data_IF_547577281055
#
_entry.id   IF_547577281055
#
_cell.length_a   1.000
_cell.length_b   1.000
_cell.length_c   1.000
_cell.angle_alpha   90.00
_cell.angle_beta   90.00
_cell.angle_gamma   90.00
#
_symmetry.space_group_name_H-M   'P 1'
#
loop_
_entity.id
_entity.type
_entity.pdbx_description
1 polymer ?
#
# COMPACT_ATOMS: atom_id res chain seq x y z
N UNK A 1 14.39 -15.30 -11.45
CA UNK A 1 14.39 -15.85 -9.49
C UNK A 1 12.86 -16.09 -9.42
N UNK A 2 12.28 -16.41 -8.32
CA UNK A 2 10.69 -16.67 -8.26
C UNK A 2 10.01 -15.39 -7.71
N UNK A 3 8.90 -15.15 -8.07
CA UNK A 3 8.55 -13.79 -7.49
C UNK A 3 7.98 -13.93 -6.26
N UNK A 4 7.85 -14.83 -5.87
CA UNK A 4 7.72 -15.47 -4.12
C UNK A 4 8.74 -14.99 -3.39
N UNK A 5 10.10 -15.25 -3.64
CA UNK A 5 10.97 -14.63 -2.91
C UNK A 5 11.17 -12.69 -3.15
N UNK A 6 10.66 -12.14 -3.91
CA UNK A 6 10.61 -11.03 -3.63
C UNK A 6 9.83 -9.99 -2.43
N UNK A 7 8.69 -11.13 -2.31
CA UNK A 7 7.46 -10.47 -1.46
C UNK A 7 8.07 -11.22 0.14
N UNK A 8 8.96 -12.29 0.38
CA UNK A 8 9.13 -13.44 1.57
C UNK A 8 10.73 -13.01 2.02
N UNK A 9 11.65 -12.31 0.67
CA UNK A 9 12.92 -11.89 1.58
C UNK A 9 13.02 -10.73 2.66
N UNK A 10 11.85 -9.93 2.63
CA UNK A 10 11.81 -9.03 3.69
C UNK A 10 11.74 -9.82 4.50
N UNK A 11 11.07 -10.80 4.72
CA UNK A 11 10.13 -11.72 6.50
C UNK A 11 11.31 -11.84 7.05
N UNK A 12 12.51 -12.78 6.10
CA UNK A 12 13.28 -13.21 6.02
C UNK A 12 14.56 -11.95 6.96
N UNK A 13 14.40 -11.18 6.28
CA UNK A 13 15.30 -10.04 6.73
C UNK A 13 14.76 -9.46 7.79
N UNK A 14 13.79 -9.51 8.04
CA UNK A 14 12.64 -8.82 9.42
C UNK A 14 13.33 -9.80 11.37
N UNK A 15 13.58 -11.09 10.31
CA UNK A 15 13.87 -12.11 11.82
C UNK A 15 15.04 -12.19 11.94
N UNK A 16 16.54 -11.85 10.67
CA UNK A 16 17.48 -11.84 10.94
C UNK A 16 18.04 -10.47 11.35
N UNK A 17 17.26 -9.17 11.27
CA UNK A 17 17.52 -7.90 11.47
C UNK A 17 18.32 -7.22 12.92
N UNK A 18 17.40 -8.30 13.93
CA UNK A 18 17.54 -7.94 15.08
C UNK A 18 19.28 -8.31 15.75
N UNK A 19 20.07 -9.59 14.77
CA UNK A 19 21.29 -9.92 15.02
C UNK A 19 22.23 -9.61 15.01
N UNK A 20 21.87 -8.70 13.70
CA UNK A 20 22.90 -7.41 13.08
C UNK A 20 22.86 -6.27 14.08
N UNK A 21 21.88 -5.35 14.64
CA UNK A 21 22.11 -4.63 16.13
C UNK A 21 22.71 -4.93 16.72
N UNK A 22 23.61 -6.06 17.00
CA UNK A 22 25.10 -6.28 18.21
C UNK A 22 26.61 -5.49 17.00
N UNK A 23 26.10 -5.27 16.09
CA UNK A 23 26.69 -5.05 15.21
C UNK A 23 26.99 -3.12 14.63
N UNK A 24 25.83 -2.48 15.35
CA UNK A 24 25.59 -1.38 15.81
C UNK A 24 24.68 -0.68 14.25
N UNK A 25 24.66 0.46 14.17
CA UNK A 25 23.47 1.13 13.17
C UNK A 25 24.01 0.81 12.21
N UNK A 26 25.42 0.94 11.44
CA UNK A 26 25.40 1.05 10.36
C UNK A 26 25.64 -1.08 9.88
N UNK A 27 25.70 -1.89 10.67
CA UNK A 27 25.67 -3.04 10.46
C UNK A 27 24.30 -3.90 10.13
N UNK A 28 23.48 -3.49 10.65
CA UNK A 28 22.04 -3.37 10.66
C UNK A 28 21.28 -2.60 9.35
N UNK A 29 22.15 -1.60 8.93
CA UNK A 29 21.47 -0.74 7.96
C UNK A 29 21.99 -1.70 7.04
N UNK A 30 22.59 -1.90 6.16
CA UNK A 30 23.02 -2.74 5.72
C UNK A 30 22.91 -3.93 5.50
N UNK A 31 22.72 -4.99 6.65
CA UNK A 31 21.98 -6.02 6.33
C UNK A 31 20.30 -5.66 6.05
N UNK A 32 19.43 -4.74 6.37
CA UNK A 32 18.47 -4.68 6.24
C UNK A 32 17.93 -3.97 4.78
N UNK A 33 19.14 -3.58 4.04
CA UNK A 33 19.20 -3.61 2.55
C UNK A 33 19.19 -4.36 1.77
N UNK A 34 19.79 -5.58 2.01
CA UNK A 34 20.28 -6.66 1.27
C UNK A 34 19.41 -7.08 0.80
N UNK A 35 17.74 -7.79 1.92
CA UNK A 35 17.00 -8.12 0.98
C UNK A 35 15.83 -7.24 -0.41
N UNK A 36 15.91 -5.62 -0.01
CA UNK A 36 15.75 -4.85 -1.11
C UNK A 36 16.75 -4.54 -2.46
N UNK A 37 17.74 -4.95 -2.50
CA UNK A 37 18.79 -5.14 -3.29
C UNK A 37 18.42 -6.14 -3.94
N UNK A 38 18.48 -7.56 -3.73
CA UNK A 38 18.39 -8.83 -4.05
C UNK A 38 17.11 -9.00 -4.74
N UNK A 39 15.94 -7.95 -4.03
CA UNK A 39 14.99 -8.06 -5.13
C UNK A 39 14.78 -6.78 -6.14
N UNK A 40 15.22 -6.28 -6.23
CA UNK A 40 15.40 -4.85 -7.42
C UNK A 40 16.88 -5.87 -8.76
N UNK A 41 17.26 -6.89 -8.15
CA UNK A 41 18.21 -7.75 -8.90
C UNK A 41 17.12 -9.08 -9.64
N UNK A 42 16.64 -9.64 -8.79
CA UNK A 42 15.44 -10.69 -9.10
C UNK A 42 14.37 -9.77 -10.19
N UNK A 43 13.87 -8.73 -9.84
CA UNK A 43 13.01 -8.02 -11.20
C UNK A 43 13.23 -7.83 -11.84
N UNK A 44 14.60 -7.39 -12.73
CA UNK A 44 15.45 -6.90 -13.42
C UNK A 44 15.21 -8.38 -14.77
N UNK A 45 15.22 -9.35 -14.72
CA UNK A 45 15.19 -10.17 -15.84
C UNK A 45 14.30 -10.11 -16.23
N UNK A 46 12.84 -9.82 -16.12
CA UNK A 46 11.72 -9.41 -16.10
C UNK A 46 11.30 -8.88 -16.94
N UNK A 47 12.33 -7.68 -17.21
CA UNK A 47 12.05 -6.32 -18.02
C UNK A 47 11.63 -6.64 -19.52
N UNK A 48 12.33 -7.42 -20.42
CA UNK A 48 11.89 -7.86 -21.90
C UNK A 48 10.52 -8.12 -21.58
N UNK A 49 10.22 -9.27 -20.88
CA UNK A 49 8.69 -9.32 -20.78
C UNK A 49 7.58 -8.36 -20.97
N UNK A 50 7.89 -7.78 -19.96
CA UNK A 50 7.40 -6.38 -19.02
C UNK A 50 7.11 -5.19 -20.09
N UNK A 51 8.23 -5.05 -21.05
CA UNK A 51 8.48 -3.84 -21.76
C UNK A 51 7.37 -4.38 -23.11
N UNK A 52 7.51 -5.63 -23.60
CA UNK A 52 6.35 -6.14 -24.50
C UNK A 52 5.15 -6.30 -24.34
N UNK A 53 4.89 -5.95 -22.55
CA UNK A 53 3.25 -5.94 -22.49
C UNK A 53 3.03 -6.70 -21.73
N UNK A 54 3.81 -8.20 -21.53
CA UNK A 54 3.62 -9.18 -21.11
C UNK A 54 3.40 -9.29 -19.35
N UNK A 55 3.10 -10.15 -18.99
CA UNK A 55 2.78 -10.50 -17.40
C UNK A 55 3.26 -11.83 -17.29
N UNK A 56 4.17 -11.73 -16.12
CA UNK A 56 4.80 -13.23 -15.27
C UNK A 56 4.40 -13.62 -14.56
N UNK A 57 3.30 -14.65 -14.12
CA UNK A 57 3.10 -15.54 -13.43
C UNK A 57 3.03 -16.70 -12.66
N UNK A 58 3.15 -16.82 -11.76
CA UNK A 58 3.51 -17.63 -10.73
C UNK A 58 2.37 -18.46 -9.68
N UNK A 59 1.90 -19.16 -9.59
CA UNK A 59 1.14 -20.03 -8.98
C UNK A 59 1.29 -21.08 -8.24
N UNK A 60 1.12 -21.50 -6.98
CA UNK A 60 1.11 -22.68 -6.32
C UNK A 60 -0.09 -23.06 -5.61
N UNK A 61 -0.98 -23.93 -5.38
CA UNK A 61 -2.37 -24.33 -5.17
C UNK A 61 -2.03 -24.28 -3.38
N UNK A 62 -2.56 -23.65 -2.46
CA UNK A 62 -2.11 -23.49 -1.12
C UNK A 62 -3.65 -24.20 -0.16
N UNK A 63 -4.89 -23.57 -0.13
CA UNK A 63 -6.11 -24.03 0.14
C UNK A 63 -7.01 -24.02 -1.22
N UNK A 64 -6.95 -24.71 -1.42
CA UNK A 64 -8.38 -25.12 -2.61
C UNK A 64 -9.60 -25.08 -2.61
N UNK A 65 -9.91 -25.74 -1.47
CA UNK A 65 -11.48 -25.72 -0.84
C UNK A 65 -12.03 -24.27 -0.79
N UNK A 66 -11.41 -23.45 -0.29
CA UNK A 66 -11.50 -21.45 -0.31
C UNK A 66 -11.04 -21.25 -1.44
N UNK A 67 -10.91 -21.55 -2.30
CA UNK A 67 -9.89 -20.44 -3.25
C UNK A 67 -8.73 -19.89 -3.36
N UNK A 68 -8.00 -20.23 -2.15
CA UNK A 68 -7.15 -19.37 -1.88
C UNK A 68 -5.86 -20.06 -2.46
N UNK A 69 -4.96 -19.65 -3.61
CA UNK A 69 -3.40 -20.45 -4.12
C UNK A 69 -2.38 -18.52 -3.69
N UNK A 70 -1.48 -19.50 -3.61
CA UNK A 70 0.04 -18.48 -3.68
C UNK A 70 0.29 -18.31 -4.55
N UNK A 71 -1.01 -17.06 -5.89
CA UNK A 71 -0.38 -16.94 -7.20
C UNK A 71 0.24 -15.08 -7.25
N UNK A 72 1.01 -14.94 -7.32
CA UNK A 72 1.67 -14.23 -7.78
C UNK A 72 2.02 -13.69 -9.06
N UNK A 73 1.52 -12.27 -9.55
CA UNK A 73 1.90 -11.86 -10.75
C UNK A 73 2.95 -10.40 -10.77
N UNK A 74 3.25 -10.51 -11.74
CA UNK A 74 4.54 -8.87 -12.15
C UNK A 74 4.07 -9.08 -13.66
N UNK A 75 3.09 -7.42 -13.43
CA UNK A 75 2.90 -6.37 -14.79
C UNK A 75 3.25 -5.17 -14.74
N UNK A 76 3.22 -4.22 -15.39
CA UNK A 76 3.68 -2.70 -15.69
C UNK A 76 3.18 -1.91 -14.14
N UNK A 77 1.78 -2.25 -13.40
CA UNK A 77 1.26 -1.39 -12.78
C UNK A 77 2.11 -2.48 -11.06
N UNK A 78 2.43 -3.42 -11.09
CA UNK A 78 3.21 -3.98 -9.79
C UNK A 78 4.74 -3.61 -10.02
N UNK A 79 5.07 -3.94 -10.85
CA UNK A 79 6.72 -3.08 -11.25
C UNK A 79 7.09 -1.96 -10.89
N UNK A 80 5.92 -1.06 -11.12
CA UNK A 80 5.82 0.27 -10.89
C UNK A 80 5.76 0.59 -9.45
N UNK A 81 4.84 -0.17 -8.37
CA UNK A 81 4.81 -0.04 -7.31
C UNK A 81 5.88 -0.88 -6.55
N UNK A 82 6.21 -1.83 -6.90
CA UNK A 82 7.51 -2.77 -6.56
C UNK A 82 8.84 -1.76 -6.04
N UNK A 83 8.87 -1.27 -7.25
CA UNK A 83 10.07 -0.37 -7.64
C UNK A 83 10.17 0.53 -6.55
N UNK A 84 8.99 1.57 -6.66
CA UNK A 84 8.67 2.47 -5.51
C UNK A 84 8.86 1.71 -4.15
N UNK A 85 8.68 0.52 -3.68
CA UNK A 85 8.37 0.58 -2.40
C UNK A 85 9.74 -0.56 -2.24
N UNK A 86 10.55 -0.95 -3.10
CA UNK A 86 11.89 -1.25 -3.22
C UNK A 86 13.21 0.05 -2.97
N UNK A 87 13.13 0.70 -4.03
CA UNK A 87 13.66 1.88 -3.91
C UNK A 87 13.66 2.87 -3.20
N UNK A 88 12.82 3.09 -2.45
CA UNK A 88 12.16 4.11 -1.22
C UNK A 88 12.49 3.69 -0.25
N UNK A 89 12.20 2.09 -0.20
CA UNK A 89 12.85 1.33 1.31
C UNK A 89 14.24 1.49 1.35
N UNK A 90 14.87 1.27 0.42
CA UNK A 90 16.70 1.35 0.82
C UNK A 90 17.00 2.75 0.77
N UNK A 91 16.58 3.77 0.38
CA UNK A 91 16.73 5.56 1.19
C UNK A 91 16.23 5.36 2.27
N UNK A 92 15.27 4.83 2.71
CA UNK A 92 14.38 5.53 4.46
C UNK A 92 15.45 4.08 4.69
N UNK A 93 15.39 3.64 4.80
CA UNK A 93 16.73 2.12 5.47
C UNK A 93 18.01 2.88 6.23
N UNK A 94 18.46 3.81 4.88
CA UNK A 94 19.92 4.47 5.20
C UNK A 94 19.63 6.33 5.94
N UNK A 95 18.74 6.10 5.63
CA UNK A 95 17.83 7.82 6.00
C UNK A 95 17.91 7.48 7.78
N UNK A 96 16.94 6.47 8.43
CA UNK A 96 17.05 5.57 9.42
C UNK A 96 17.89 5.65 10.20
N UNK A 97 19.35 5.15 9.66
CA UNK A 97 20.67 4.88 10.29
C UNK A 97 21.00 5.89 10.53
N UNK A 98 20.79 7.03 10.04
CA UNK A 98 21.45 8.55 10.77
C UNK A 98 20.63 9.16 11.43
N UNK A 99 18.98 8.65 11.45
CA UNK A 99 17.57 9.56 12.26
C UNK A 99 17.88 8.84 13.40
N UNK A 100 17.82 7.34 13.90
CA UNK A 100 17.49 6.69 15.02
C UNK A 100 18.64 7.44 15.99
N UNK A 101 18.41 7.36 17.08
CA UNK A 101 18.91 7.56 18.64
C UNK A 101 19.94 6.23 18.87
N UNK A 102 21.11 6.64 19.10
CA UNK A 102 22.16 4.95 20.00
C UNK A 102 21.15 4.36 20.91
N UNK A 103 20.52 5.05 21.86
CA UNK A 103 19.63 4.34 22.48
C UNK A 103 17.99 4.12 22.35
N UNK A 104 17.43 4.24 21.13
CA UNK A 104 16.62 3.63 20.62
C UNK A 104 16.82 1.99 20.09
N UNK A 105 15.78 1.14 20.92
CA UNK A 105 15.34 0.08 19.93
C UNK A 105 15.59 -0.57 18.38
N UNK A 106 17.07 -0.15 17.76
CA UNK A 106 17.13 0.02 16.21
C UNK A 106 16.82 -1.47 15.61
N UNK A 107 16.71 -2.83 16.18
CA UNK A 107 16.61 -4.03 15.87
C UNK A 107 14.86 -4.16 15.95
N UNK A 108 14.33 -3.82 16.29
CA UNK A 108 12.86 -3.64 16.58
C UNK A 108 12.49 -2.71 15.85
N UNK A 109 12.81 -1.58 15.07
CA UNK A 109 12.12 -0.91 14.34
C UNK A 109 12.74 -1.76 12.85
N UNK A 110 14.19 -1.63 12.59
CA UNK A 110 14.28 -2.32 11.01
C UNK A 110 13.73 -3.68 10.81
N UNK A 111 13.38 -4.58 11.86
CA UNK A 111 12.47 -6.38 11.63
C UNK A 111 11.16 -5.58 11.14
N UNK A 112 10.64 -4.53 12.31
CA UNK A 112 9.05 -3.87 12.01
C UNK A 112 8.92 -3.09 10.25
N UNK A 113 10.15 -2.66 10.02
CA UNK A 113 10.29 -1.57 8.62
C UNK A 113 10.26 -3.05 7.62
N UNK A 114 11.14 -3.77 7.77
CA UNK A 114 10.86 -4.98 6.70
C UNK A 114 9.81 -5.95 6.57
N UNK A 115 8.59 -6.07 7.58
CA UNK A 115 7.79 -7.27 7.90
C UNK A 115 6.87 -5.90 7.11
N UNK A 116 6.84 -4.51 7.13
CA UNK A 116 5.97 -4.01 6.34
C UNK A 116 6.32 -3.47 4.83
N UNK A 117 7.56 -3.69 4.66
CA UNK A 117 7.96 -3.78 3.55
C UNK A 117 7.58 -5.01 2.73
N UNK A 118 8.15 -6.37 3.52
CA UNK A 118 7.70 -7.55 2.61
C UNK A 118 5.63 -7.58 2.58
N UNK A 119 4.68 -6.95 3.60
CA UNK A 119 3.39 -7.29 3.41
C UNK A 119 3.08 -5.72 2.15
N UNK A 120 3.71 -4.74 1.96
CA UNK A 120 3.49 -4.13 1.15
C UNK A 120 3.61 -5.29 -0.54
N UNK A 121 5.22 -5.26 -0.77
CA UNK A 121 5.42 -6.48 -1.74
C UNK A 121 4.14 -7.50 -2.08
N UNK A 122 3.44 -8.07 -0.95
CA UNK A 122 2.68 -8.72 -0.95
C UNK A 122 1.24 -8.08 -1.90
N UNK A 123 1.08 -7.41 -1.10
CA UNK A 123 0.07 -6.60 -1.88
C UNK A 123 0.00 -6.75 -3.57
N UNK A 124 1.21 -5.93 -4.02
CA UNK A 124 1.20 -5.27 -4.97
C UNK A 124 1.74 -6.50 -6.29
N UNK A 125 1.93 -8.22 -5.44
CA UNK A 125 2.51 -8.63 -6.32
C UNK A 125 1.30 -9.55 -6.36
N UNK A 126 0.68 -9.88 -5.02
CA UNK A 126 -0.40 -10.89 -5.31
C UNK A 126 -1.26 -10.83 -6.80
N UNK A 127 -2.00 -12.20 -7.03
CA UNK A 127 -2.26 -12.63 -7.88
C UNK A 127 -3.90 -13.26 -7.91
N UNK A 128 -4.08 -13.17 -6.24
CA UNK A 128 -4.85 -14.21 -5.67
C UNK A 128 -5.52 -13.12 -4.53
N UNK A 129 -7.25 -12.72 -4.88
CA UNK A 129 -7.34 -11.67 -4.03
C UNK A 129 -7.41 -11.91 -2.59
N UNK A 130 -7.44 -12.91 -1.86
CA UNK A 130 -7.74 -13.45 -0.93
C UNK A 130 -6.36 -13.24 -0.49
N UNK A 131 -5.52 -13.87 -1.23
CA UNK A 131 -3.87 -14.07 -0.70
C UNK A 131 -3.46 -12.30 -0.70
N UNK A 132 -3.98 -11.02 -1.36
CA UNK A 132 -3.53 -10.08 -1.23
C UNK A 132 -4.48 -9.17 0.19
N UNK A 133 -5.47 -9.83 0.53
CA UNK A 133 -6.34 -9.07 1.74
C UNK A 133 -5.15 -10.12 2.90
N UNK A 134 -4.67 -11.04 2.84
CA UNK A 134 -3.71 -11.40 4.10
C UNK A 134 -2.68 -10.38 4.05
N UNK A 135 -2.12 -9.60 2.93
CA UNK A 135 -0.80 -8.93 2.80
C UNK A 135 -1.55 -7.56 3.93
N UNK A 136 -2.68 -7.23 3.22
CA UNK A 136 -3.35 -5.89 3.08
C UNK A 136 -3.86 -5.67 4.61
N UNK A 137 -4.07 -6.99 5.73
CA UNK A 137 -4.37 -7.10 7.23
C UNK A 137 -2.93 -6.64 7.71
N UNK A 138 -1.57 -7.43 7.05
CA UNK A 138 -0.36 -7.50 7.20
C UNK A 138 0.43 -6.42 7.40
N UNK A 139 0.05 -5.28 6.68
CA UNK A 139 0.20 -3.97 6.48
C UNK A 139 -0.41 -3.00 7.56
N UNK A 140 -1.75 -3.43 8.05
CA UNK A 140 -2.33 -2.77 8.80
C UNK A 140 -1.64 -2.78 10.33
N UNK A 141 -0.88 -4.22 10.67
CA UNK A 141 -0.97 -4.90 11.93
C UNK A 141 0.90 -3.90 11.97
N UNK A 142 1.23 -4.36 10.75
CA UNK A 142 2.53 -4.14 10.96
C UNK A 142 2.91 -2.28 10.85
N UNK A 143 1.94 -1.35 10.23
CA UNK A 143 1.97 -0.08 10.53
C UNK A 143 1.17 0.50 12.16
N UNK A 144 0.86 -0.49 12.54
CA UNK A 144 0.16 0.21 14.02
C UNK A 144 1.24 -0.12 14.71
N UNK A 145 2.08 -1.27 14.68
CA UNK A 145 3.76 -1.50 15.59
C UNK A 145 4.37 -0.24 14.91
N UNK A 146 4.68 0.28 14.15
CA UNK A 146 5.19 1.36 13.39
C UNK A 146 5.12 2.38 14.16
N UNK A 147 3.66 2.46 14.19
CA UNK A 147 2.98 4.50 14.23
C UNK A 147 3.64 4.35 16.44
N UNK A 148 3.03 3.07 16.70
CA UNK A 148 3.40 2.66 18.09
C UNK A 148 4.23 2.74 18.53
N UNK A 149 5.58 2.97 17.60
CA UNK A 149 7.22 2.76 17.92
C UNK A 149 7.91 3.21 19.72
N UNK A 150 7.41 4.33 20.10
CA UNK A 150 7.69 5.04 20.89
C UNK A 150 5.75 4.42 22.03
N UNK A 151 5.87 3.07 22.16
CA UNK A 151 4.98 3.18 22.99
C UNK A 151 4.82 3.54 24.20
N UNK A 152 5.77 4.01 25.00
CA UNK A 152 5.17 4.99 26.29
C UNK A 152 4.64 6.15 26.08
N UNK A 153 4.73 6.83 24.70
CA UNK A 153 3.40 8.27 24.73
C UNK A 153 2.56 7.81 24.23
N UNK A 154 1.64 8.32 24.90
CA UNK A 154 0.02 7.77 24.87
C UNK A 154 -0.40 8.59 23.18
N UNK A 155 -0.20 9.77 23.12
CA UNK A 155 -0.31 10.20 21.63
C UNK A 155 0.59 9.00 20.43
N UNK A 156 0.96 8.45 20.85
CA UNK A 156 1.48 7.22 19.92
C UNK A 156 0.58 6.08 20.18
N UNK A 157 0.34 5.70 20.78
CA UNK A 157 -0.74 4.62 21.48
C UNK A 157 -2.27 4.64 20.63
N UNK A 158 -2.65 5.91 20.76
CA UNK A 158 -3.53 6.71 20.71
C UNK A 158 -3.74 6.68 19.01
N UNK A 159 -3.03 7.41 18.10
CA UNK A 159 -2.82 7.60 16.63
C UNK A 159 -2.82 6.14 16.03
N UNK A 160 -1.91 5.21 17.26
CA UNK A 160 -1.88 3.69 16.44
C UNK A 160 -2.79 3.04 16.35
N UNK A 161 -3.70 3.19 17.38
CA UNK A 161 -5.19 2.47 17.79
C UNK A 161 -6.02 3.02 16.84
N UNK A 162 -6.08 4.13 16.78
CA UNK A 162 -6.72 4.83 15.78
C UNK A 162 -6.59 4.77 13.66
N UNK A 163 -5.52 4.50 13.84
CA UNK A 163 -5.44 4.16 12.31
C UNK A 163 -5.41 2.50 12.27
N UNK A 164 -5.50 1.64 13.18
CA UNK A 164 -5.79 -0.12 13.23
C UNK A 164 -7.18 -0.12 13.02
N UNK A 165 -7.85 1.17 13.93
CA UNK A 165 -9.69 0.89 13.89
C UNK A 165 -9.93 1.13 12.39
N UNK A 166 -9.80 2.23 12.11
CA UNK A 166 -10.31 2.68 10.72
C UNK A 166 -9.69 1.69 9.68
N UNK A 167 -8.41 1.78 9.24
CA UNK A 167 -7.60 1.21 8.36
C UNK A 167 -8.16 -0.42 8.50
N UNK A 168 -8.19 -1.31 9.69
CA UNK A 168 -8.79 -2.64 9.68
C UNK A 168 -10.38 -2.82 9.32
N UNK A 169 -11.20 -2.04 9.95
CA UNK A 169 -12.69 -1.59 9.78
C UNK A 169 -12.84 -1.47 8.19
N UNK A 170 -11.87 -1.19 7.08
CA UNK A 170 -11.66 -0.59 6.13
C UNK A 170 -11.49 -2.42 5.20
N UNK A 171 -10.64 -2.79 5.79
CA UNK A 171 -9.87 -4.41 5.42
C UNK A 171 -10.94 -5.34 5.60
N UNK A 172 -11.85 -4.93 6.89
CA UNK A 172 -13.10 -6.01 6.48
C UNK A 172 -14.07 -6.12 5.84
N UNK A 173 -14.79 -4.70 5.30
CA UNK A 173 -15.42 -4.12 4.39
C UNK A 173 -14.88 -4.53 3.02
N UNK A 174 -13.26 -4.26 2.82
CA UNK A 174 -12.48 -5.38 1.61
C UNK A 174 -12.77 -6.82 1.13
N UNK A 175 -13.01 -7.09 2.86
CA UNK A 175 -12.81 -8.85 2.34
C UNK A 175 -14.02 -9.23 2.21
N UNK A 176 -15.26 -8.38 2.57
CA UNK A 176 -16.82 -8.85 1.92
C UNK A 176 -16.72 -8.41 0.71
N UNK A 177 -16.05 -7.52 -0.14
CA UNK A 177 -16.38 -6.52 -1.26
C UNK A 177 -16.10 -7.64 -2.30
N UNK A 178 -14.32 -8.49 -1.63
CA UNK A 178 -14.37 -9.49 -2.09
C UNK A 178 -14.71 -11.07 -2.35
N UNK A 179 -14.79 -11.13 -1.54
CA UNK A 179 -16.04 -12.32 -1.16
C UNK A 179 -17.56 -12.65 -2.15
N UNK A 180 -17.78 -11.23 -1.88
CA UNK A 180 -19.28 -11.20 -3.27
C UNK A 180 -18.70 -11.49 -4.53
N UNK A 181 -17.52 -10.53 -5.39
CA UNK A 181 -16.76 -10.38 -5.88
C UNK A 181 -16.87 -12.05 -6.46
N UNK A 182 -15.86 -12.70 -5.64
CA UNK A 182 -15.40 -13.91 -5.58
C UNK A 182 -16.67 -15.14 -6.22
N UNK A 183 -17.58 -15.02 -5.32
CA UNK A 183 -19.12 -15.34 -5.96
C UNK A 183 -19.39 -15.20 -7.00
N UNK A 184 -19.59 -14.38 -7.45
CA UNK A 184 -20.33 -13.74 -9.09
C UNK A 184 -19.25 -14.63 -9.92
N UNK A 185 -17.70 -14.50 -10.06
CA UNK A 185 -16.88 -14.11 -10.71
C UNK A 185 -17.02 -16.23 -10.69
N UNK A 186 -16.94 -16.72 -9.45
CA UNK A 186 -16.56 -18.36 -9.22
C UNK A 186 -14.95 -18.43 -8.87
N UNK A 187 -14.74 -17.31 -8.75
CA UNK A 187 -12.45 -17.75 -8.88
C UNK A 187 -12.15 -16.05 -8.15
N UNK A 188 -10.85 -16.27 -6.78
CA UNK A 188 -10.35 -15.08 -6.83
C UNK A 188 -9.08 -15.26 -7.10
N UNK A 189 -9.10 -15.87 -8.04
CA UNK A 189 -7.89 -15.40 -9.32
C UNK A 189 -7.99 -13.84 -10.03
N UNK A 190 -7.09 -13.25 -9.58
CA UNK A 190 -6.89 -12.00 -10.59
C UNK A 190 -6.98 -11.78 -11.87
N UNK A 191 -6.82 -12.75 -12.90
CA UNK A 191 -6.92 -12.94 -14.24
C UNK A 191 -8.61 -13.55 -14.27
N UNK A 192 -9.15 -14.32 -13.48
CA UNK A 192 -10.55 -14.26 -13.70
C UNK A 192 -11.54 -13.05 -13.81
N UNK A 193 -10.97 -12.36 -12.14
CA UNK A 193 -11.87 -11.44 -11.72
C UNK A 193 -11.61 -10.36 -13.03
N UNK A 194 -10.78 -10.01 -13.56
CA UNK A 194 -10.30 -8.47 -14.59
C UNK A 194 -10.92 -9.02 -15.49
N UNK A 195 -10.94 -10.24 -16.30
CA UNK A 195 -11.88 -10.94 -17.36
C UNK A 195 -13.31 -10.53 -16.98
N UNK A 196 -13.66 -11.11 -15.81
CA UNK A 196 -15.20 -11.34 -15.74
C UNK A 196 -15.63 -9.39 -15.50
N UNK A 197 -15.31 -8.15 -16.05
CA UNK A 197 -15.12 -7.25 -15.44
C UNK A 197 -17.38 -6.85 -15.60
N UNK A 198 -17.75 -7.26 -17.03
CA UNK A 198 -19.01 -7.35 -17.70
C UNK A 198 -19.60 -7.72 -16.81
N UNK A 199 -19.78 -9.31 -16.46
CA UNK A 199 -20.52 -10.03 -15.88
C UNK A 199 -20.34 -9.42 -14.20
N UNK A 200 -19.51 -8.85 -13.76
CA UNK A 200 -19.67 -8.09 -12.35
C UNK A 200 -20.39 -7.08 -12.54
N UNK A 201 -20.11 -6.33 -13.24
CA UNK A 201 -21.15 -5.01 -13.30
C UNK A 201 -22.47 -5.13 -13.69
N UNK A 202 -22.71 -5.96 -14.59
CA UNK A 202 -24.16 -6.68 -14.75
C UNK A 202 -25.03 -7.26 -13.46
N UNK A 203 -24.48 -7.31 -12.33
CA UNK A 203 -25.00 -8.43 -10.92
C UNK A 203 -25.98 -7.38 -10.22
N UNK A 204 -26.79 -7.93 -9.71
CA UNK A 204 -27.32 -6.84 -8.73
C UNK A 204 -26.95 -6.63 -7.94
N UNK A 205 -25.21 -7.30 -7.54
CA UNK A 205 -24.75 -7.19 -6.07
C UNK A 205 -23.51 -6.25 -6.23
N UNK A 206 -23.57 -5.80 -7.49
CA UNK A 206 -22.68 -4.87 -7.82
C UNK A 206 -22.06 -3.87 -7.12
N UNK A 207 -23.38 -2.72 -6.60
CA UNK A 207 -23.24 -1.74 -5.77
C UNK A 207 -23.09 -1.35 -4.44
N UNK A 208 -23.27 -3.11 -4.03
CA UNK A 208 -22.85 -3.80 -2.71
C UNK A 208 -20.94 -3.81 -2.69
N UNK A 209 -20.48 -4.60 -3.61
CA UNK A 209 -19.70 -5.28 -4.02
C UNK A 209 -18.53 -4.18 -4.02
N UNK A 210 -18.82 -3.03 -4.83
CA UNK A 210 -18.17 -1.28 -5.50
C UNK A 210 -18.10 -0.98 -4.49
N UNK A 211 -19.35 -0.78 -3.31
CA UNK A 211 -19.08 -0.04 -2.02
C UNK A 211 -18.49 -0.42 -0.81
N UNK A 212 -18.18 -1.77 -0.95
CA UNK A 212 -17.35 -2.82 0.07
C UNK A 212 -15.74 -2.71 -0.12
N UNK A 213 -15.23 -2.93 -1.28
CA UNK A 213 -14.05 -2.72 -1.86
C UNK A 213 -13.85 -1.17 -1.74
N UNK A 214 -14.71 -0.05 -2.00
CA UNK A 214 -14.42 1.32 -2.07
C UNK A 214 -13.94 1.87 -0.46
N UNK A 215 -14.41 1.32 0.27
CA UNK A 215 -14.21 1.36 1.62
C UNK A 215 -13.34 1.03 2.03
N UNK A 216 -12.64 0.32 1.35
CA UNK A 216 -11.15 -0.60 1.75
C UNK A 216 -10.32 0.09 1.24
N UNK A 217 -10.50 0.63 -0.01
CA UNK A 217 -9.18 1.62 -0.92
C UNK A 217 -9.44 2.96 0.05
N UNK A 218 -10.68 3.77 0.31
CA UNK A 218 -10.76 5.03 1.12
C UNK A 218 -10.31 5.11 2.03
N UNK A 219 -10.29 4.01 2.83
CA UNK A 219 -10.08 4.20 4.67
C UNK A 219 -8.54 4.19 4.32
N UNK A 220 -7.54 3.25 3.65
CA UNK A 220 -6.48 2.94 3.48
C UNK A 220 -5.09 4.25 2.42
N UNK A 221 -6.32 4.41 2.03
CA UNK A 221 -5.67 6.02 1.23
C UNK A 221 -6.02 7.43 1.95
N UNK A 222 -6.63 7.34 2.99
CA UNK A 222 -7.27 8.48 4.08
C UNK A 222 -8.03 9.21 3.05
N UNK A 223 -8.81 8.73 2.38
CA UNK A 223 -9.86 9.42 1.64
C UNK A 223 -11.17 10.60 2.60
N UNK A 224 -11.61 10.83 2.52
CA UNK A 224 -12.94 11.89 3.22
C UNK A 224 -13.77 10.55 2.92
N UNK A 225 -14.41 10.29 4.00
CA UNK A 225 -14.03 10.73 5.58
C UNK A 225 -13.20 10.03 6.40
N UNK A 226 -12.31 9.52 5.99
CA UNK A 226 -11.78 8.69 7.05
C UNK A 226 -10.40 9.24 6.74
N UNK A 227 -9.51 10.28 6.36
CA UNK A 227 -8.87 10.97 6.60
C UNK A 227 -8.07 11.55 7.95
N UNK A 228 -9.00 11.47 8.87
CA UNK A 228 -8.89 12.06 10.14
C UNK A 228 -7.18 10.93 10.81
N UNK A 229 -7.64 9.68 10.54
CA UNK A 229 -6.20 8.87 11.25
C UNK A 229 -4.68 9.21 10.08
N UNK A 230 -4.57 9.89 9.20
CA UNK A 230 -3.37 10.12 8.85
C UNK A 230 -2.46 11.00 9.75
N UNK A 231 -3.24 12.40 10.01
CA UNK A 231 -2.45 13.65 10.32
C UNK A 231 -2.08 12.71 12.13
N UNK A 232 -2.61 11.80 12.92
CA UNK A 232 -2.39 11.59 13.94
C UNK A 232 -1.27 10.06 13.77
N UNK A 233 -1.26 9.45 12.51
CA UNK A 233 -0.41 8.81 12.19
C UNK A 233 1.29 9.06 12.49
N UNK A 234 1.54 10.57 12.57
CA UNK A 234 2.50 11.51 12.30
C UNK A 234 3.25 11.39 13.46
N UNK A 235 2.80 10.66 14.73
CA UNK A 235 3.58 10.26 16.34
C UNK A 235 4.61 8.95 15.81
N UNK A 236 4.69 8.75 14.94
CA UNK A 236 5.78 7.78 14.11
C UNK A 236 7.59 8.03 14.03
N UNK A 237 8.29 7.44 13.85
CA UNK A 237 9.44 7.93 14.00
C UNK A 237 9.29 8.70 12.27
N UNK A 238 10.23 9.84 11.83
CA UNK A 238 9.91 10.53 10.79
C UNK A 238 10.21 9.56 9.51
N UNK A 239 11.81 8.45 9.45
CA UNK A 239 11.69 7.55 8.62
C UNK A 239 10.18 6.78 7.97
N UNK A 240 9.21 6.39 9.31
CA UNK A 240 8.19 5.60 9.16
C UNK A 240 7.55 6.44 8.26
N UNK A 241 7.21 7.69 8.86
CA UNK A 241 5.77 8.52 8.27
C UNK A 241 6.46 9.01 6.66
N UNK A 242 7.92 9.03 6.74
CA UNK A 242 8.27 9.15 4.92
C UNK A 242 7.77 7.94 4.38
N UNK A 243 7.99 6.62 4.58
CA UNK A 243 7.94 5.13 3.94
C UNK A 243 6.27 5.03 3.87
N UNK A 244 5.62 5.20 5.03
CA UNK A 244 3.94 4.78 5.03
C UNK A 244 3.11 5.82 4.00
N UNK A 245 3.66 7.23 4.60
CA UNK A 245 3.10 8.35 3.93
C UNK A 245 3.23 8.85 2.94
N UNK A 246 4.34 8.46 1.81
CA UNK A 246 5.06 8.77 0.72
C UNK A 246 4.87 7.90 0.01
N UNK A 247 5.36 6.30 -0.38
CA UNK A 247 5.25 5.31 -1.03
C UNK A 247 4.70 4.10 -0.62
N UNK A 248 3.75 4.19 0.11
CA UNK A 248 3.67 2.51 0.85
C UNK A 248 2.02 2.56 0.68
N UNK A 249 2.15 2.30 2.14
CA UNK A 249 0.63 2.43 2.73
C UNK A 249 -0.52 2.90 2.84
N UNK A 250 -0.37 4.14 2.43
CA UNK A 250 -1.29 4.99 1.72
C UNK A 250 -2.05 5.04 0.25
N UNK A 251 -1.09 4.39 -0.21
CA UNK A 251 -0.91 3.88 -1.88
C UNK A 251 -1.56 2.76 -2.15
N UNK A 252 -1.87 1.52 -0.80
CA UNK A 252 -2.06 0.85 -0.96
C UNK A 252 -3.63 0.22 -1.63
N UNK A 253 -4.65 1.86 -1.59
CA UNK A 253 -6.22 1.68 -1.67
C UNK A 253 -5.99 2.38 -2.52
N UNK A 254 -5.36 3.08 -3.13
CA UNK A 254 -4.71 3.53 -4.81
C UNK A 254 -4.72 2.86 -5.79
N UNK A 255 -3.95 1.94 -5.28
CA UNK A 255 -2.76 0.08 -6.32
C UNK A 255 -4.43 -0.73 -5.99
N UNK A 256 -5.10 -0.76 -5.07
CA UNK A 256 -6.48 -1.69 -5.20
C UNK A 256 -7.16 -0.93 -6.49
N UNK A 257 -7.57 0.52 -5.85
CA UNK A 257 -8.18 1.05 -7.35
C UNK A 257 -7.87 1.23 -8.62
N UNK A 258 -6.30 1.26 -9.11
CA UNK A 258 -5.44 0.78 -10.54
C UNK A 258 -6.03 -0.76 -10.58
N UNK A 259 -5.50 -1.27 -9.49
CA UNK A 259 -5.95 -2.56 -10.10
C UNK A 259 -7.49 -3.63 -9.95
N UNK A 260 -7.98 -3.01 -9.83
CA UNK A 260 -9.48 -3.97 -10.30
C UNK A 260 -10.29 -2.64 -11.18
N UNK A 261 -9.81 -1.21 -11.30
CA UNK A 261 -10.04 -0.21 -12.38
C UNK A 261 -10.75 -1.36 -13.78
N UNK A 262 -10.06 -2.22 -14.30
CA UNK A 262 -10.91 -2.66 -15.41
C UNK A 262 -12.42 -3.43 -15.26
N UNK A 263 -12.31 -3.83 -13.77
CA UNK A 263 -13.93 -4.68 -13.41
C UNK A 263 -14.47 -4.20 -13.12
N UNK A 264 -14.36 -2.83 -12.18
CA UNK A 264 -15.02 -2.46 -11.46
C UNK A 264 -15.19 -0.96 -11.66
N UNK A 265 -14.88 -0.23 -12.93
CA UNK A 265 -14.60 1.46 -13.35
C UNK A 265 -15.78 1.23 -14.25
N UNK A 266 -16.28 2.46 -14.92
CA UNK A 266 -17.03 2.26 -16.14
C UNK A 266 -18.36 2.97 -16.06
N UNK A 267 -18.95 2.57 -14.80
CA UNK A 267 -20.30 2.92 -13.99
C UNK A 267 -20.36 4.09 -13.90
N UNK A 268 -21.56 4.79 -13.66
CA UNK A 268 -22.23 5.80 -12.96
C UNK A 268 -21.68 5.79 -11.44
N UNK A 269 -21.93 5.01 -11.15
CA UNK A 269 -21.69 4.37 -9.55
C UNK A 269 -20.12 4.93 -8.92
N UNK A 270 -19.49 4.30 -9.96
CA UNK A 270 -17.71 4.42 -9.63
C UNK A 270 -17.65 5.82 -9.87
N UNK A 271 -17.98 6.76 -11.28
CA UNK A 271 -17.70 7.79 -11.46
C UNK A 271 -18.19 8.82 -10.22
N UNK A 272 -19.41 8.30 -9.64
CA UNK A 272 -19.75 9.50 -8.29
C UNK A 272 -19.38 9.03 -7.16
N UNK A 273 -19.03 8.05 -6.40
CA UNK A 273 -18.31 7.72 -5.51
C UNK A 273 -16.52 7.78 -5.48
N UNK A 274 -16.08 7.67 -6.65
CA UNK A 274 -14.34 7.94 -6.83
C UNK A 274 -14.26 9.02 -6.78
N UNK A 275 -14.80 9.66 -7.83
CA UNK A 275 -14.77 11.17 -8.22
C UNK A 275 -15.02 12.15 -7.02
N UNK A 276 -16.49 12.60 -6.87
CA UNK A 276 -16.41 13.17 -5.71
C UNK A 276 -15.86 13.24 -4.21
N UNK A 277 -15.47 11.70 -4.23
CA UNK A 277 -14.35 11.36 -2.64
C UNK A 277 -13.25 12.02 -2.66
N UNK A 278 -12.77 11.38 -4.22
CA UNK A 278 -10.93 11.89 -4.47
C UNK A 278 -11.73 13.88 -4.39
N UNK A 279 -12.56 14.41 -4.92
CA UNK A 279 -12.38 15.65 -4.82
C UNK A 279 -13.09 16.74 -3.33
N UNK A 280 -13.84 15.84 -2.32
CA UNK A 280 -13.93 16.34 -1.31
C UNK A 280 -12.55 16.23 -0.87
N UNK A 281 -11.99 15.12 -0.75
CA UNK A 281 -10.48 14.69 0.02
C UNK A 281 -9.26 16.03 -1.02
N UNK A 282 -9.71 16.11 -1.65
CA UNK A 282 -8.31 16.91 -2.39
C UNK A 282 -8.21 18.31 -1.72
N UNK A 283 -9.83 18.87 -1.58
CA UNK A 283 -10.22 20.14 -1.35
C UNK A 283 -9.94 19.98 0.34
N UNK A 284 -10.38 19.77 1.20
CA UNK A 284 -10.30 19.34 2.23
C UNK A 284 -8.61 19.18 2.62
N UNK A 285 -8.14 18.38 2.04
CA UNK A 285 -6.85 18.14 2.73
C UNK A 285 -5.88 19.62 2.24
N UNK A 286 -6.34 20.69 1.09
CA UNK A 286 -5.54 21.51 0.25
C UNK A 286 -5.75 22.56 1.75
N UNK A 287 -7.00 22.95 2.26
CA UNK A 287 -7.58 23.84 3.08
C UNK A 287 -7.04 23.00 4.42
N UNK A 288 -7.38 22.36 5.23
CA UNK A 288 -6.63 22.14 6.09
C UNK A 288 -4.99 22.26 6.41
N UNK A 289 -4.31 22.19 5.31
CA UNK A 289 -2.93 22.01 5.14
C UNK A 289 -2.21 23.60 5.48
N UNK A 290 -3.27 24.46 4.82
CA UNK A 290 -2.89 25.79 5.00
C UNK A 290 -2.84 26.48 6.35
N UNK A 291 -3.55 26.01 7.48
CA UNK A 291 -3.80 26.71 8.88
C UNK A 291 -2.96 25.66 9.88
N UNK A 292 -2.07 24.72 8.90
CA UNK A 292 -1.28 23.61 9.99
C UNK A 292 0.02 24.62 10.17
N UNK A 293 0.29 24.62 11.71
CA UNK A 293 1.35 25.52 11.72
C UNK A 293 2.35 24.31 12.33
N UNK A 294 2.65 23.57 12.17
CA UNK A 294 3.62 21.95 12.27
C UNK A 294 3.99 21.17 10.95
N UNK A 295 5.29 20.89 10.62
CA UNK A 295 6.10 20.64 9.57
C UNK A 295 5.07 18.91 8.77
N UNK A 296 4.93 18.65 10.15
CA UNK A 296 4.33 16.83 9.67
C UNK A 296 3.08 17.22 9.33
N UNK A 297 1.80 18.03 10.44
CA UNK A 297 0.61 17.98 10.19
C UNK A 297 0.70 18.46 9.03
N UNK A 298 0.92 19.66 8.40
CA UNK A 298 0.88 20.39 7.02
C UNK A 298 1.43 19.16 5.84
N UNK A 299 2.81 18.20 6.18
CA UNK A 299 2.78 17.10 4.94
C UNK A 299 1.93 16.02 5.16
N UNK A 300 1.47 15.25 6.20
CA UNK A 300 0.02 14.61 6.70
C UNK A 300 -0.86 15.31 5.50
N UNK A 301 -1.64 16.44 5.58
CA UNK A 301 -2.86 17.05 4.80
C UNK A 301 -2.34 17.54 3.48
N UNK A 302 -0.94 17.34 2.64
CA UNK A 302 -0.78 17.58 2.02
C UNK A 302 -0.69 16.11 1.33
N UNK A 303 0.04 15.00 1.92
CA UNK A 303 -0.58 13.89 1.43
C UNK A 303 -2.34 13.61 1.18
N UNK A 304 -3.03 13.54 2.02
CA UNK A 304 -4.14 13.50 2.22
C UNK A 304 -4.99 14.13 0.46
N UNK A 305 -4.22 15.22 0.37
CA UNK A 305 -4.82 16.25 -0.87
C UNK A 305 -4.45 15.48 -1.85
N UNK A 306 -3.53 15.55 -2.16
CA UNK A 306 -2.69 14.68 -3.46
C UNK A 306 -2.83 13.08 -3.52
N UNK A 307 -3.10 12.53 -2.43
CA UNK A 307 -4.64 10.83 -3.26
C UNK A 307 -5.84 11.53 -3.11
N UNK A 308 -6.23 12.67 -2.56
CA UNK A 308 -8.08 12.76 -3.14
C UNK A 308 -7.88 13.34 -4.81
N UNK A 309 -6.89 14.13 -5.20
CA UNK A 309 -6.14 14.31 -6.74
C UNK A 309 -6.17 12.92 -7.41
N UNK A 310 -5.28 12.29 -6.99
CA UNK A 310 -5.40 10.68 -7.47
C UNK A 310 -6.39 9.95 -7.66
N UNK A 311 -7.39 9.87 -6.64
CA UNK A 311 -8.59 9.00 -6.53
C UNK A 311 -9.39 9.57 -7.47
N UNK A 312 -9.49 11.35 -7.58
CA UNK A 312 -10.54 11.87 -8.55
C UNK A 312 -10.28 11.66 -10.11
N UNK A 313 -8.95 11.58 -10.08
CA UNK A 313 -8.33 11.08 -11.55
C UNK A 313 -9.00 9.80 -11.92
N UNK A 314 -8.50 9.03 -11.10
CA UNK A 314 -9.55 7.34 -11.41
C UNK A 314 -10.89 7.36 -11.46
N UNK A 315 -11.28 8.57 -10.93
CA UNK A 315 -13.19 8.68 -10.47
C UNK A 315 -13.48 9.43 -12.59
N UNK A 316 -12.41 10.36 -13.27
CA UNK A 316 -13.26 11.28 -14.31
C UNK A 316 -13.84 9.87 -15.68
N UNK A 317 -12.94 8.74 -15.69
CA UNK A 317 -13.57 7.51 -16.58
C UNK A 317 -12.40 7.77 -17.75
N UNK A 318 -11.60 8.58 -17.97
CA UNK A 318 -10.95 8.31 -19.25
C UNK A 318 -9.26 8.15 -18.86
N UNK A 319 -9.12 7.58 -20.09
CA UNK A 319 -7.82 6.82 -20.18
C UNK A 319 -6.48 7.51 -20.12
N UNK A 320 -6.37 8.58 -19.98
CA UNK A 320 -5.49 10.27 -19.83
C UNK A 320 -5.34 10.43 -18.27
N UNK A 321 -6.87 10.72 -17.62
CA UNK A 321 -6.92 10.46 -16.65
C UNK A 321 -6.30 9.30 -15.14
N UNK A 322 -6.67 7.67 -15.71
CA UNK A 322 -5.89 6.92 -15.18
C UNK A 322 -4.02 7.17 -15.62
N UNK A 323 -3.93 7.26 -16.66
CA UNK A 323 -2.50 7.93 -17.24
C UNK A 323 -1.74 8.84 -16.04
N UNK A 324 -2.58 9.91 -16.23
CA UNK A 324 -2.19 11.01 -15.16
C UNK A 324 -1.83 10.79 -13.35
N UNK A 325 -3.10 9.98 -13.19
CA UNK A 325 -3.13 9.21 -12.03
C UNK A 325 -1.68 8.61 -11.36
N UNK A 326 -1.78 7.64 -12.56
CA UNK A 326 -0.39 6.73 -12.19
C UNK A 326 0.70 7.09 -12.27
N UNK A 327 0.98 8.76 -13.17
CA UNK A 327 2.38 9.56 -13.06
C UNK A 327 2.14 10.08 -11.42
N UNK A 328 0.98 11.01 -11.22
CA UNK A 328 1.03 11.62 -10.31
C UNK A 328 1.57 10.24 -8.82
N UNK A 329 1.14 9.40 -9.03
CA UNK A 329 1.33 8.31 -8.11
C UNK A 329 3.05 8.17 -7.56
N UNK A 330 3.75 8.08 -8.85
CA UNK A 330 4.87 8.59 -8.98
C UNK A 330 5.79 9.77 -8.19
N UNK A 331 5.58 10.80 -8.93
CA UNK A 331 5.44 12.00 -8.73
C UNK A 331 5.34 12.98 -7.01
N UNK A 332 4.20 11.85 -6.82
CA UNK A 332 4.16 11.77 -5.03
C UNK A 332 5.03 11.30 -4.50
N UNK A 333 5.38 9.97 -4.82
CA UNK A 333 6.71 9.30 -3.54
C UNK A 333 7.67 9.65 -3.51
N UNK A 334 8.32 10.41 -5.01
CA UNK A 334 9.61 10.78 -4.80
C UNK A 334 9.63 12.25 -4.23
N UNK A 335 8.59 13.26 -4.13
CA UNK A 335 8.69 14.68 -3.81
C UNK A 335 8.15 14.67 -2.05
N UNK A 336 7.40 14.02 -1.58
CA UNK A 336 7.14 13.62 -0.37
C UNK A 336 7.88 12.89 -0.23
N UNK A 337 8.99 12.05 0.20
CA UNK A 337 9.58 10.86 0.56
C UNK A 337 10.57 12.08 0.66
N UNK A 338 11.35 12.71 -0.32
CA UNK A 338 12.29 13.64 -0.05
C UNK A 338 11.78 14.72 0.94
N UNK A 339 10.53 15.12 0.81
CA UNK A 339 9.83 16.33 1.76
C UNK A 339 9.88 16.17 3.95
N UNK A 340 9.84 14.50 3.70
CA UNK A 340 10.22 13.95 4.80
C UNK A 340 11.38 13.82 5.83
N UNK A 341 12.52 13.65 4.63
CA UNK A 341 13.46 13.34 5.19
C UNK A 341 14.52 14.45 5.33
#
# INVERSE_FOLDING_TARGET
MSLPLVVFLPFLGAIAAPLFALGGRTAIAIASSVPALIALAALFPHWETLANGGTVLQSWEWLPAIGISFSFRLDGLSLLFALLILVIGVLIILYARYYLKPAENIGKFYALLLCFKGSMLGIVLSSNLLLMMIFWELTSLTSFLLISFWNHKQDARRGARMALAVTGGGGLALLAGILIIGNIVGSFELDDVLAAGDVIKAHAMYPVALTLVLLGAFTKSAQFPFHFWLPHAMQAPTPVSAYLHSATMVKAGIFLMARLYPALAGTEQWFYMVSFTGMATLLIGAYVAMFKHDLKGLLAHSTVSHLGLITLLFGMGTELAAVAAVFHVINHATFKASLFM
#
